data_IF_651963571496
#
_entry.id   IF_651963571496
#
_cell.length_a   1.000
_cell.length_b   1.000
_cell.length_c   1.000
_cell.angle_alpha   90.00
_cell.angle_beta   90.00
_cell.angle_gamma   90.00
#
_symmetry.space_group_name_H-M   'P 1'
#
loop_
_entity.id
_entity.type
_entity.pdbx_description
1 polymer ?
#
# COMPACT_ATOMS: atom_id res chain seq x y z
N UNK A 1 -25.32 -66.75 -27.48
CA UNK A 1 -24.17 -65.51 -27.02
C UNK A 1 -23.06 -66.42 -26.69
N UNK A 2 -21.90 -66.51 -27.77
CA UNK A 2 -20.59 -67.12 -27.25
C UNK A 2 -19.86 -66.65 -26.03
N UNK A 3 -18.69 -66.97 -25.04
CA UNK A 3 -18.36 -66.86 -24.53
C UNK A 3 -17.26 -65.27 -24.67
N UNK A 4 -16.71 -65.67 -25.46
CA UNK A 4 -15.58 -64.56 -26.20
C UNK A 4 -16.81 -63.04 -26.40
N UNK A 5 -17.83 -63.13 -27.40
CA UNK A 5 -18.78 -62.23 -27.06
C UNK A 5 -19.33 -61.16 -25.90
N UNK A 6 -19.92 -62.13 -25.11
CA UNK A 6 -19.56 -61.60 -23.79
C UNK A 6 -19.05 -61.08 -23.21
N UNK A 7 -17.30 -61.38 -23.14
CA UNK A 7 -16.25 -61.05 -22.07
C UNK A 7 -15.79 -59.85 -23.38
N UNK A 8 -16.15 -59.41 -24.88
CA UNK A 8 -15.81 -58.36 -25.13
C UNK A 8 -16.84 -56.61 -24.74
N UNK A 9 -18.18 -57.06 -24.68
CA UNK A 9 -18.96 -56.74 -23.76
C UNK A 9 -19.03 -55.71 -22.74
N UNK A 10 -18.70 -56.70 -21.88
CA UNK A 10 -18.13 -56.63 -20.23
C UNK A 10 -16.69 -55.38 -20.45
N UNK A 11 -15.59 -55.68 -21.09
CA UNK A 11 -14.55 -55.18 -21.55
C UNK A 11 -14.77 -53.69 -21.93
N UNK A 12 -15.89 -53.81 -22.93
CA UNK A 12 -15.94 -52.31 -23.14
C UNK A 12 -17.24 -51.44 -22.73
N UNK A 13 -18.02 -52.38 -21.86
CA UNK A 13 -18.38 -51.20 -21.27
C UNK A 13 -17.76 -50.58 -19.91
N UNK A 14 -17.38 -51.65 -19.18
CA UNK A 14 -15.85 -50.79 -18.46
C UNK A 14 -15.31 -49.87 -18.43
N UNK A 15 -14.50 -50.10 -20.07
CA UNK A 15 -13.71 -49.27 -20.70
C UNK A 15 -14.67 -47.79 -20.70
N UNK A 16 -15.98 -47.56 -21.68
CA UNK A 16 -16.51 -46.62 -21.33
C UNK A 16 -16.79 -46.09 -20.09
N UNK A 17 -17.46 -46.54 -19.05
CA UNK A 17 -17.23 -46.30 -17.63
C UNK A 17 -16.60 -45.12 -17.01
N UNK A 18 -15.02 -46.11 -17.02
CA UNK A 18 -14.09 -45.62 -16.94
C UNK A 18 -13.74 -43.93 -17.50
N UNK A 19 -13.68 -43.74 -18.63
CA UNK A 19 -13.67 -42.77 -19.86
C UNK A 19 -14.81 -41.75 -19.35
N UNK A 20 -16.25 -41.78 -19.40
CA UNK A 20 -16.89 -40.83 -18.23
C UNK A 20 -16.23 -40.90 -17.23
N UNK A 21 -15.77 -41.57 -16.16
CA UNK A 21 -15.12 -41.43 -15.19
C UNK A 21 -14.37 -40.48 -15.16
N UNK A 22 -13.35 -40.77 -16.04
CA UNK A 22 -12.19 -39.29 -16.15
C UNK A 22 -12.61 -38.19 -16.93
N UNK A 23 -13.67 -38.35 -17.79
CA UNK A 23 -14.22 -36.52 -18.21
C UNK A 23 -14.89 -35.99 -17.66
N UNK A 24 -14.92 -35.64 -16.37
CA UNK A 24 -15.86 -34.83 -15.86
C UNK A 24 -15.28 -33.58 -14.78
N UNK A 25 -14.16 -33.86 -14.50
CA UNK A 25 -12.50 -33.53 -13.60
C UNK A 25 -12.43 -32.19 -14.38
N UNK A 26 -13.38 -31.10 -15.10
CA UNK A 26 -13.00 -30.02 -15.38
C UNK A 26 -12.89 -28.70 -14.25
N UNK A 27 -11.41 -29.02 -14.36
CA UNK A 27 -10.59 -28.02 -13.05
C UNK A 27 -10.97 -26.56 -13.85
N UNK A 28 -11.91 -25.98 -12.90
CA UNK A 28 -11.87 -24.34 -13.06
C UNK A 28 -11.05 -23.98 -12.73
N UNK A 29 -10.01 -23.48 -13.46
CA UNK A 29 -8.93 -22.61 -12.61
C UNK A 29 -9.98 -21.22 -12.33
N UNK A 30 -10.39 -20.67 -11.38
CA UNK A 30 -10.70 -19.30 -11.01
C UNK A 30 -9.46 -18.62 -10.70
N UNK A 31 -9.94 -17.41 -11.61
CA UNK A 31 -8.86 -16.30 -11.57
C UNK A 31 -8.65 -15.38 -10.33
N UNK A 32 -7.41 -15.19 -9.75
CA UNK A 32 -6.86 -14.11 -8.89
C UNK A 32 -7.49 -13.00 -9.08
N UNK A 33 -8.09 -12.22 -8.42
CA UNK A 33 -8.81 -11.15 -8.05
C UNK A 33 -8.48 -9.66 -7.27
N UNK A 34 -7.84 -8.64 -7.44
CA UNK A 34 -7.75 -7.59 -6.44
C UNK A 34 -9.32 -6.60 -6.61
N UNK A 35 -9.14 -5.95 -5.77
CA UNK A 35 -10.74 -5.15 -5.43
C UNK A 35 -10.47 -4.21 -4.51
N UNK A 36 -11.11 -2.53 -4.89
CA UNK A 36 -11.30 -1.73 -3.73
C UNK A 36 -12.83 -2.34 -2.86
N UNK A 37 -12.45 -1.92 -1.34
CA UNK A 37 -13.70 -2.36 -0.65
C UNK A 37 -13.77 -1.58 0.38
N UNK A 38 -14.84 -0.50 0.58
CA UNK A 38 -16.09 -0.60 0.20
C UNK A 38 -15.85 -0.18 -1.85
N UNK A 39 -16.46 -0.95 -2.57
CA UNK A 39 -16.48 -0.52 -3.78
C UNK A 39 -17.00 1.01 -4.27
N UNK A 40 -18.32 1.53 -3.44
CA UNK A 40 -18.94 2.51 -3.16
C UNK A 40 -18.70 3.23 -2.41
N UNK A 41 -18.66 5.03 -2.10
CA UNK A 41 -18.54 5.37 -0.84
C UNK A 41 -19.28 6.46 -1.55
N UNK A 42 -20.06 6.74 -0.38
CA UNK A 42 -20.67 8.15 -0.67
C UNK A 42 -20.91 9.04 0.72
N UNK A 43 -20.13 10.63 0.94
CA UNK A 43 -19.69 10.88 1.74
C UNK A 43 -19.83 12.57 2.16
N UNK A 44 -19.55 13.26 2.78
CA UNK A 44 -19.76 14.67 2.68
C UNK A 44 -18.28 15.46 2.73
N UNK A 45 -17.92 16.61 2.06
CA UNK A 45 -16.70 17.25 2.24
C UNK A 45 -16.36 17.80 3.66
N UNK A 46 -15.17 17.15 3.76
CA UNK A 46 -14.77 17.32 5.18
C UNK A 46 -14.84 16.20 5.97
N UNK A 47 -15.62 15.16 5.40
CA UNK A 47 -15.33 13.92 6.40
C UNK A 47 -14.03 13.01 6.09
N UNK A 48 -13.88 11.83 6.63
CA UNK A 48 -12.57 10.58 6.43
C UNK A 48 -13.41 9.60 6.39
N UNK A 49 -13.07 8.84 5.09
CA UNK A 49 -12.88 7.34 5.00
C UNK A 49 -11.55 6.44 4.90
N UNK A 50 -11.75 5.63 5.10
CA UNK A 50 -10.91 3.94 4.39
C UNK A 50 -11.23 3.17 2.90
N UNK A 51 -10.77 2.92 2.82
CA UNK A 51 -10.99 1.80 1.54
C UNK A 51 -10.22 0.94 1.81
N UNK A 52 -10.08 -0.42 1.22
CA UNK A 52 -8.95 -1.67 1.39
C UNK A 52 -8.65 -2.28 -0.05
N UNK A 53 -7.75 -2.40 -0.07
CA UNK A 53 -7.40 -3.32 -1.58
C UNK A 53 -7.14 -4.54 -0.82
N UNK A 54 -8.45 -5.32 -1.33
CA UNK A 54 -8.53 -6.51 -1.14
C UNK A 54 -7.69 -7.87 -2.20
N UNK A 55 -7.08 -8.88 -2.01
CA UNK A 55 -7.01 -9.53 -2.50
C UNK A 55 -7.56 -11.43 -2.30
N UNK A 56 -7.91 -11.69 -3.70
CA UNK A 56 -8.66 -13.11 -3.42
C UNK A 56 -7.86 -14.10 -4.42
N UNK A 57 -6.49 -14.74 -3.89
CA UNK A 57 -5.97 -15.45 -5.00
C UNK A 57 -6.80 -16.21 -5.84
N UNK A 58 -8.17 -16.77 -5.02
CA UNK A 58 -8.66 -18.05 -5.99
C UNK A 58 -7.92 -19.15 -5.90
N UNK A 59 -7.17 -19.87 -5.14
CA UNK A 59 -6.72 -20.57 -5.50
C UNK A 59 -5.03 -20.91 -5.96
N UNK A 60 -4.52 -19.54 -6.45
CA UNK A 60 -3.46 -19.17 -6.84
C UNK A 60 -2.86 -18.97 -5.42
N UNK A 61 -1.05 -19.34 -5.56
CA UNK A 61 -0.05 -19.14 -4.79
C UNK A 61 0.71 -17.64 -4.98
N UNK A 62 -0.01 -16.79 -3.79
CA UNK A 62 0.73 -15.32 -3.90
C UNK A 62 1.80 -15.37 -2.90
N UNK A 63 3.09 -14.98 -3.81
CA UNK A 63 4.38 -14.39 -2.47
C UNK A 63 4.46 -12.97 -3.01
N UNK A 64 4.08 -12.32 -3.88
CA UNK A 64 4.61 -10.99 -3.89
C UNK A 64 3.35 -9.87 -4.78
N UNK A 65 3.06 -8.71 -3.91
CA UNK A 65 1.29 -8.14 -4.37
C UNK A 65 2.09 -6.51 -4.55
N UNK A 66 1.64 -6.40 -5.88
CA UNK A 66 1.60 -4.62 -6.37
C UNK A 66 0.51 -4.25 -6.59
N UNK A 67 0.06 -2.72 -6.02
CA UNK A 67 -0.88 -2.10 -6.52
C UNK A 67 -0.38 -0.61 -6.50
N UNK A 68 -1.37 0.05 -7.77
CA UNK A 68 -1.44 1.21 -8.05
C UNK A 68 -2.56 2.07 -7.97
N UNK A 69 -2.87 2.83 -6.70
CA UNK A 69 -4.81 3.11 -6.93
C UNK A 69 -4.52 4.99 -7.67
N UNK A 70 -5.16 5.37 -8.86
CA UNK A 70 -5.61 6.63 -9.15
C UNK A 70 -6.61 7.33 -8.82
N UNK A 71 -6.52 8.49 -8.57
CA UNK A 71 -7.70 9.34 -7.82
C UNK A 71 -8.11 10.74 -8.13
N UNK A 72 -9.13 11.14 -8.24
CA UNK A 72 -8.93 12.98 -8.58
C UNK A 72 -8.57 14.15 -7.29
N UNK A 73 -7.16 14.45 -7.16
CA UNK A 73 -6.77 15.28 -6.00
C UNK A 73 -7.62 15.98 -6.06
N UNK A 74 -8.61 17.01 -6.46
CA UNK A 74 -8.67 18.03 -6.54
C UNK A 74 -10.15 17.40 -5.49
N UNK A 75 -10.67 16.60 -5.51
CA UNK A 75 -11.58 15.92 -4.75
C UNK A 75 -11.28 15.16 -3.54
N UNK A 76 -10.35 14.38 -3.49
CA UNK A 76 -9.80 13.46 -2.11
C UNK A 76 -8.16 14.13 -1.83
N UNK A 77 -7.90 13.41 -0.46
CA UNK A 77 -6.69 13.84 -0.70
C UNK A 77 -5.99 12.38 0.48
N UNK A 78 -5.15 12.05 0.08
CA UNK A 78 -4.98 10.52 0.71
C UNK A 78 -3.98 11.09 2.00
N UNK A 79 -4.71 10.44 2.97
CA UNK A 79 -3.91 11.16 4.31
C UNK A 79 -2.76 9.87 5.16
N UNK A 80 -3.20 8.54 4.76
CA UNK A 80 -2.32 7.32 4.97
C UNK A 80 -2.74 6.21 3.95
N UNK A 81 -1.48 5.27 4.16
CA UNK A 81 -1.71 3.62 3.86
C UNK A 81 -0.44 2.68 4.66
N UNK A 82 -1.75 1.74 4.56
CA UNK A 82 -0.96 0.78 6.07
C UNK A 82 -1.21 -0.60 5.28
N UNK A 83 -0.27 -1.10 5.54
CA UNK A 83 0.22 -3.04 5.05
C UNK A 83 -1.07 -3.35 6.33
N UNK A 84 -1.97 -4.40 5.02
CA UNK A 84 -2.72 -5.33 5.98
C UNK A 84 -2.13 -6.32 5.57
N UNK A 85 -3.02 -7.67 6.65
CA UNK A 85 -2.68 -8.99 6.78
C UNK A 85 -2.77 -9.76 5.77
N UNK A 86 -2.56 -9.88 4.46
CA UNK A 86 -2.89 -10.59 3.34
C UNK A 86 -1.28 -11.45 3.11
N UNK A 87 -0.37 -10.69 3.01
CA UNK A 87 0.91 -11.50 2.79
C UNK A 87 1.55 -11.72 4.28
N UNK A 88 1.14 -10.93 5.53
CA UNK A 88 1.65 -12.27 6.62
C UNK A 88 0.88 -13.34 7.39
N UNK A 89 0.26 -13.14 6.60
CA UNK A 89 -0.26 -14.75 7.02
C UNK A 89 -0.26 -15.85 7.22
N UNK A 90 -0.07 -16.56 8.17
CA UNK A 90 0.61 -18.22 8.81
C UNK A 90 2.02 -17.53 9.61
N UNK A 91 2.37 -16.45 9.53
CA UNK A 91 3.41 -15.58 10.41
C UNK A 91 4.52 -15.51 9.62
N UNK A 92 4.48 -15.13 8.25
CA UNK A 92 5.41 -15.21 7.82
C UNK A 92 5.93 -13.36 7.53
N UNK A 93 7.22 -13.21 7.72
CA UNK A 93 7.62 -12.35 7.57
C UNK A 93 7.74 -11.42 6.32
N UNK A 94 7.78 -10.13 6.29
CA UNK A 94 7.02 -9.48 4.99
C UNK A 94 7.88 -8.25 4.47
N UNK A 95 8.31 -7.74 3.06
CA UNK A 95 8.72 -6.48 3.11
C UNK A 95 7.88 -5.70 2.56
N UNK A 96 7.71 -4.56 2.91
CA UNK A 96 7.06 -3.45 2.19
C UNK A 96 8.12 -2.83 1.07
N UNK A 97 8.24 -3.17 -0.16
CA UNK A 97 8.69 -2.66 -1.28
C UNK A 97 8.49 -1.65 -1.49
N UNK A 98 7.46 -0.72 -1.45
CA UNK A 98 6.83 0.19 -2.12
C UNK A 98 5.71 0.66 -1.45
N UNK A 99 5.65 2.15 -0.66
CA UNK A 99 4.79 2.35 0.08
C UNK A 99 4.50 4.16 -0.01
N UNK A 100 3.88 4.81 -0.86
CA UNK A 100 3.84 5.84 -1.09
C UNK A 100 2.50 6.99 -1.56
N UNK A 101 2.31 7.58 -1.33
CA UNK A 101 1.27 8.68 -1.47
C UNK A 101 1.54 10.06 -1.95
N UNK A 102 0.89 9.94 -3.55
CA UNK A 102 1.55 11.73 -4.21
C UNK A 102 0.10 12.43 -4.60
N UNK A 103 -0.59 12.55 -3.92
CA UNK A 103 -1.67 13.71 -3.54
C UNK A 103 -1.58 14.86 -4.68
N UNK A 104 -0.53 15.30 -5.62
CA UNK A 104 -0.06 16.01 -6.52
C UNK A 104 -0.94 15.24 -7.98
N UNK A 105 -0.22 13.99 -7.94
CA UNK A 105 -0.19 13.62 -9.18
C UNK A 105 -1.76 12.40 -9.10
N UNK A 106 -2.45 12.58 -8.07
CA UNK A 106 -3.46 11.44 -7.99
C UNK A 106 -3.65 9.87 -7.86
N UNK A 107 -2.17 9.64 -7.11
CA UNK A 107 -1.34 8.76 -7.01
C UNK A 107 -0.84 7.66 -5.93
N UNK A 108 -0.86 6.09 -5.51
CA UNK A 108 -0.92 5.87 -4.60
C UNK A 108 0.08 4.59 -4.90
N UNK A 109 0.81 4.24 -4.60
CA UNK A 109 1.11 3.14 -4.45
C UNK A 109 1.62 2.11 -3.50
N UNK A 110 1.56 0.80 -3.62
CA UNK A 110 1.80 0.04 -2.32
C UNK A 110 2.46 -1.30 -2.91
N UNK A 111 3.35 -1.85 -2.60
CA UNK A 111 3.94 -3.51 -2.90
C UNK A 111 4.50 -4.06 -1.76
N UNK A 112 4.53 -5.36 -1.36
CA UNK A 112 4.97 -5.88 -0.02
C UNK A 112 5.29 -7.31 -0.62
N UNK A 113 5.97 -7.94 -0.05
CA UNK A 113 6.60 -9.31 -0.55
C UNK A 113 6.83 -10.16 0.77
N UNK A 114 6.97 -11.51 0.54
CA UNK A 114 7.44 -12.39 1.70
C UNK A 114 8.50 -12.83 1.84
N UNK A 115 9.40 -12.56 2.89
CA UNK A 115 10.70 -13.22 3.17
C UNK A 115 11.03 -14.45 3.83
N UNK A 116 11.86 -15.18 3.44
CA UNK A 116 12.14 -16.37 3.46
C UNK A 116 12.00 -17.63 2.66
N UNK A 117 12.28 -19.08 2.79
CA UNK A 117 12.59 -20.09 1.95
C UNK A 117 10.67 -20.52 1.70
N UNK A 118 10.51 -20.04 0.09
CA UNK A 118 8.61 -20.54 0.34
C UNK A 118 8.25 -22.20 0.24
N UNK A 119 9.68 -23.13 0.76
CA UNK A 119 9.01 -24.46 1.01
C UNK A 119 8.48 -24.71 2.26
N UNK A 120 9.05 -23.70 3.34
CA UNK A 120 9.07 -23.84 4.87
C UNK A 120 8.17 -22.75 4.94
N UNK A 121 7.94 -21.42 4.48
CA UNK A 121 7.09 -20.50 4.77
C UNK A 121 5.46 -20.29 4.05
N UNK A 122 5.29 -21.28 2.86
CA UNK A 122 4.61 -21.02 2.04
C UNK A 122 4.08 -20.03 1.42
N UNK A 123 2.84 -20.21 0.60
CA UNK A 123 2.50 -18.53 0.05
C UNK A 123 0.91 -17.73 0.65
N UNK A 124 0.80 -16.77 0.24
CA UNK A 124 -0.62 -16.15 0.36
C UNK A 124 -1.50 -16.95 -0.87
N UNK A 125 -2.79 -17.64 0.13
CA UNK A 125 -3.90 -18.69 -0.71
C UNK A 125 -4.95 -17.98 -0.42
N UNK A 126 -5.65 -17.41 0.91
CA UNK A 126 -7.03 -16.98 1.32
C UNK A 126 -6.70 -15.65 1.15
N UNK A 127 -7.95 -15.09 0.88
CA UNK A 127 -8.55 -13.94 0.59
C UNK A 127 -7.97 -13.03 1.84
N UNK A 128 -7.64 -11.43 2.03
CA UNK A 128 -7.13 -10.60 2.60
C UNK A 128 -6.91 -9.39 2.30
N UNK A 129 -6.79 -8.30 2.92
CA UNK A 129 -6.23 -7.18 3.17
C UNK A 129 -4.78 -6.83 2.78
N UNK A 130 -4.50 -6.94 1.49
CA UNK A 130 -3.17 -6.35 1.11
C UNK A 130 -2.93 -4.85 1.75
N UNK A 131 -3.29 -4.01 1.52
CA UNK A 131 -3.15 -2.61 2.23
C UNK A 131 -4.82 -1.51 2.70
N UNK A 132 -4.64 -0.81 3.48
CA UNK A 132 -6.13 -0.03 3.79
C UNK A 132 -5.06 1.20 3.38
N UNK A 133 -6.27 2.54 2.55
CA UNK A 133 -5.83 3.85 2.48
C UNK A 133 -6.90 4.42 3.03
N UNK A 134 -6.52 5.79 3.81
CA UNK A 134 -7.42 6.84 4.22
C UNK A 134 -7.41 7.75 3.18
N UNK A 135 -8.37 8.41 3.13
CA UNK A 135 -8.37 9.82 2.13
C UNK A 135 -8.89 10.32 3.22
N UNK A 136 -9.28 11.81 2.94
CA UNK A 136 -9.94 12.72 3.45
C UNK A 136 -10.76 13.75 2.25
N UNK A 137 -11.90 14.23 2.34
CA UNK A 137 -12.95 14.63 1.04
C UNK A 137 -12.40 16.28 1.45
N UNK A 138 -11.37 16.87 0.05
CA UNK A 138 -11.35 17.91 0.04
C UNK A 138 -12.13 19.04 -0.64
N UNK A 139 -12.83 17.67 -1.41
CA UNK A 139 -13.58 18.68 -2.99
C UNK A 139 -15.09 17.80 -3.13
N UNK A 140 -15.81 18.10 -4.07
CA UNK A 140 -17.19 17.83 -4.36
C UNK A 140 -17.13 17.32 -5.23
N UNK A 141 -17.94 16.44 -5.64
CA UNK A 141 -18.15 15.43 -6.97
C UNK A 141 -17.69 13.98 -6.80
N UNK A 142 -17.49 13.24 -7.79
CA UNK A 142 -17.39 12.02 -7.81
C UNK A 142 -16.18 11.95 -8.60
N UNK A 143 -15.32 10.60 -7.79
CA UNK A 143 -14.11 10.24 -8.56
C UNK A 143 -14.04 8.46 -8.68
N UNK A 144 -13.53 8.29 -9.34
CA UNK A 144 -13.03 6.57 -9.81
C UNK A 144 -12.15 6.24 -8.64
N UNK A 145 -12.04 5.31 -8.06
CA UNK A 145 -10.40 5.20 -7.35
C UNK A 145 -10.08 3.85 -7.97
N UNK A 146 -9.36 4.01 -9.68
CA UNK A 146 -8.89 3.13 -10.17
C UNK A 146 -7.35 2.40 -9.99
N UNK A 147 -7.80 0.94 -9.86
CA UNK A 147 -6.90 0.09 -9.56
C UNK A 147 -6.16 -0.70 -10.47
N UNK A 148 -5.09 -0.60 -10.21
CA UNK A 148 -4.24 -1.55 -11.24
C UNK A 148 -3.39 -2.37 -10.23
N UNK A 149 -3.18 -3.54 -10.65
CA UNK A 149 -2.26 -4.58 -9.48
C UNK A 149 -1.49 -5.77 -10.02
N UNK A 150 -0.12 -5.80 -9.96
CA UNK A 150 0.29 -7.62 -10.15
C UNK A 150 0.65 -8.15 -9.07
N UNK A 151 0.14 -9.26 -9.20
CA UNK A 151 0.22 -10.72 -8.15
C UNK A 151 1.61 -11.41 -8.92
N UNK A 152 2.54 -12.16 -7.77
CA UNK A 152 3.61 -12.87 -8.26
C UNK A 152 3.89 -13.98 -7.16
N UNK A 153 4.21 -14.66 -7.99
CA UNK A 153 4.33 -16.19 -7.20
C UNK A 153 5.65 -16.35 -6.52
N UNK A 154 6.38 -17.35 -5.66
CA UNK A 154 7.52 -17.19 -4.87
C UNK A 154 8.86 -17.23 -6.22
N UNK A 155 8.50 -17.76 -7.05
CA UNK A 155 9.45 -17.20 -8.66
C UNK A 155 9.56 -16.45 -9.20
N UNK A 156 8.78 -15.38 -9.33
CA UNK A 156 8.96 -13.89 -9.32
C UNK A 156 7.92 -14.25 -10.69
N UNK A 157 7.14 -15.18 -10.97
CA UNK A 157 6.54 -15.34 -12.36
C UNK A 157 4.83 -14.66 -11.72
N UNK A 158 4.58 -13.87 -12.44
CA UNK A 158 3.39 -12.85 -12.66
C UNK A 158 2.23 -13.95 -13.06
N UNK A 159 1.07 -13.94 -11.95
CA UNK A 159 -0.12 -14.22 -11.79
C UNK A 159 -0.85 -13.51 -12.89
N UNK A 160 -1.77 -14.18 -13.76
CA UNK A 160 -3.19 -13.32 -13.73
C UNK A 160 -4.24 -12.86 -12.93
N UNK A 161 -4.36 -11.77 -13.29
CA UNK A 161 -5.33 -10.98 -12.51
C UNK A 161 -6.15 -10.26 -12.71
N UNK A 162 -7.09 -10.10 -12.28
CA UNK A 162 -8.58 -9.16 -12.80
C UNK A 162 -8.61 -8.23 -11.76
N UNK A 163 -9.00 -6.83 -11.84
CA UNK A 163 -8.91 -5.79 -10.92
C UNK A 163 -10.11 -5.19 -10.81
N UNK A 164 -10.83 -5.03 -9.78
CA UNK A 164 -12.21 -4.35 -9.46
C UNK A 164 -12.24 -2.82 -9.09
N UNK A 165 -12.37 -1.82 -9.47
CA UNK A 165 -12.35 -0.26 -9.62
C UNK A 165 -13.06 -0.54 -8.35
N UNK A 166 -12.91 0.86 -7.37
CA UNK A 166 -13.79 1.52 -6.84
C UNK A 166 -14.82 3.40 -7.03
N UNK A 167 -15.30 3.39 -6.04
CA UNK A 167 -16.01 5.40 -6.70
C UNK A 167 -16.39 5.91 -5.59
N UNK A 168 -15.97 7.13 -5.39
CA UNK A 168 -16.16 7.90 -4.18
C UNK A 168 -17.34 9.22 -4.68
N UNK A 169 -18.85 9.07 -3.60
CA UNK A 169 -19.10 10.42 -4.29
C UNK A 169 -19.11 11.35 -3.31
N UNK A 170 -18.73 12.60 -3.35
CA UNK A 170 -18.95 13.69 -2.07
C UNK A 170 -19.71 14.61 -2.59
N UNK A 171 -20.62 14.80 -1.37
CA UNK A 171 -21.78 16.27 -1.10
C UNK A 171 -21.21 17.29 -0.54
N UNK A 172 -22.10 17.93 -0.82
CA UNK A 172 -21.58 19.57 -0.02
C UNK A 172 -20.35 20.19 -0.51
N UNK A 173 -20.10 21.32 -0.42
CA UNK A 173 -19.17 22.32 -0.52
C UNK A 173 -18.01 22.26 0.23
N UNK A 174 -16.79 22.33 0.43
CA UNK A 174 -15.24 22.47 1.14
C UNK A 174 -15.66 24.15 1.58
N UNK A 175 -16.12 24.28 2.66
CA UNK A 175 -16.24 25.81 3.36
C UNK A 175 -14.79 25.71 3.73
N UNK A 176 -13.68 26.48 2.61
CA UNK A 176 -12.13 26.96 3.05
C UNK A 176 -12.25 27.75 4.26
N UNK A 177 -11.85 27.18 5.12
CA UNK A 177 -11.41 27.99 6.30
C UNK A 177 -10.28 28.92 5.98
N UNK A 178 -11.31 30.32 5.66
CA UNK A 178 -10.56 31.83 5.49
C UNK A 178 -9.42 31.97 6.59
N UNK A 179 -8.53 31.31 6.85
CA UNK A 179 -7.57 32.48 8.27
C UNK A 179 -8.12 33.84 8.26
N UNK A 180 -9.20 33.99 8.78
CA UNK A 180 -9.37 35.84 8.99
C UNK A 180 -8.30 35.95 9.80
N UNK A 181 -7.31 36.64 9.49
CA UNK A 181 -6.21 37.33 10.27
C UNK A 181 -7.45 38.55 10.75
N UNK A 182 -7.59 38.72 11.72
CA UNK A 182 -8.12 40.10 12.41
C UNK A 182 -7.65 40.64 13.72
N UNK A 183 -6.26 41.51 13.72
CA UNK A 183 -6.00 42.43 14.79
C UNK A 183 -4.88 43.44 14.01
N UNK A 184 -5.23 44.66 13.67
CA UNK A 184 -4.99 45.80 13.74
C UNK A 184 -5.93 46.82 13.59
N UNK A 185 -5.93 47.90 14.23
CA UNK A 185 -5.06 49.51 14.27
C UNK A 185 -4.72 49.71 15.77
N UNK A 186 -3.62 50.42 15.82
CA UNK A 186 -3.42 50.90 16.79
C UNK A 186 -3.38 52.32 17.57
N UNK A 187 -3.30 53.10 18.68
CA UNK A 187 -3.28 54.31 19.24
C UNK A 187 -2.46 54.61 19.94
N UNK A 188 -0.70 55.36 19.55
CA UNK A 188 -0.41 55.61 20.82
C UNK A 188 -0.54 56.90 21.94
N UNK A 189 0.22 56.94 23.35
CA UNK A 189 0.92 57.89 23.87
C UNK A 189 1.55 58.03 24.90
N UNK A 190 2.69 58.47 25.30
CA UNK A 190 3.64 58.33 26.32
C UNK A 190 2.91 58.74 28.19
N UNK A 191 3.51 58.51 29.15
CA UNK A 191 4.33 59.34 29.72
C UNK A 191 5.43 58.52 30.56
N UNK A 192 6.73 59.61 30.70
CA UNK A 192 7.84 58.99 31.02
C UNK A 192 8.26 60.20 32.63
N UNK A 193 8.33 59.52 33.66
CA UNK A 193 10.14 59.56 34.61
C UNK A 193 9.92 58.77 35.40
N UNK A 194 11.39 58.43 35.81
CA UNK A 194 13.31 58.64 35.86
C UNK A 194 13.75 57.95 36.14
N UNK A 195 14.95 58.03 35.48
CA UNK A 195 16.72 57.47 36.09
C UNK A 195 16.96 57.26 37.75
N UNK A 196 17.60 56.88 38.45
CA UNK A 196 19.37 56.25 37.78
C UNK A 196 20.46 54.91 38.13
N UNK A 197 21.20 54.86 36.96
CA UNK A 197 22.38 54.56 36.73
C UNK A 197 22.81 54.46 38.20
N UNK A 198 23.30 52.78 38.04
CA UNK A 198 25.23 52.68 38.12
C UNK A 198 25.89 51.94 36.95
N UNK A 199 27.18 52.65 36.09
CA UNK A 199 28.42 52.15 36.57
C UNK A 199 28.67 50.67 36.61
N UNK A 200 29.25 49.99 35.64
CA UNK A 200 30.85 50.77 35.06
C UNK A 200 31.23 49.53 34.18
N UNK A 201 32.63 49.42 32.84
CA UNK A 201 33.00 49.30 31.92
C UNK A 201 33.89 48.25 32.10
N UNK A 202 34.54 47.95 30.60
CA UNK A 202 34.52 46.43 29.96
C UNK A 202 36.05 46.03 30.56
N UNK A 203 36.49 44.73 29.91
CA UNK A 203 37.89 44.36 29.79
C UNK A 203 38.22 43.17 28.31
N UNK A 204 39.08 43.71 27.78
CA UNK A 204 39.00 43.50 26.49
C UNK A 204 40.16 41.66 26.35
N UNK A 205 39.58 41.21 25.32
CA UNK A 205 41.18 39.94 24.91
C UNK A 205 40.98 39.01 24.53
N UNK A 206 41.85 38.81 23.27
CA UNK A 206 42.51 37.56 23.01
C UNK A 206 41.72 36.14 22.77
N UNK A 207 41.45 35.39 21.78
CA UNK A 207 42.71 35.51 20.39
C UNK A 207 43.92 34.13 20.78
N UNK A 208 43.12 32.68 20.03
CA UNK A 208 44.36 32.15 19.86
C UNK A 208 43.54 30.88 18.38
N UNK A 209 44.20 31.01 17.09
CA UNK A 209 44.29 30.08 16.24
C UNK A 209 45.45 28.63 17.13
N UNK A 210 44.80 27.53 16.94
CA UNK A 210 45.82 26.34 16.67
C UNK A 210 45.60 25.43 15.55
N UNK A 211 46.34 25.37 14.56
CA UNK A 211 46.69 24.47 13.82
C UNK A 211 46.84 23.07 13.80
N UNK A 212 46.52 21.97 13.61
CA UNK A 212 47.88 20.81 13.12
C UNK A 212 46.43 19.56 13.74
N UNK A 213 46.80 18.18 12.98
CA UNK A 213 48.04 17.95 12.23
C UNK A 213 47.64 16.11 11.39
N UNK A 214 47.22 15.88 10.64
CA UNK A 214 48.18 14.60 9.93
C UNK A 214 47.84 13.06 11.13
N UNK A 215 47.76 12.18 10.16
CA UNK A 215 48.62 11.03 10.31
C UNK A 215 47.59 9.54 10.21
N UNK A 216 47.73 8.95 8.96
CA UNK A 216 48.07 7.37 8.72
C UNK A 216 47.18 6.37 9.71
N UNK A 217 47.08 5.06 9.45
CA UNK A 217 47.73 4.06 9.65
C UNK A 217 46.46 3.19 8.59
N UNK A 218 47.28 2.70 7.58
CA UNK A 218 46.71 1.69 7.01
C UNK A 218 47.15 0.16 7.51
N UNK A 219 46.76 -0.77 8.25
CA UNK A 219 46.83 -2.05 8.31
C UNK A 219 46.44 -2.90 7.14
N UNK A 220 47.40 -3.74 6.30
CA UNK A 220 46.87 -5.20 5.59
C UNK A 220 47.35 -6.37 6.79
N UNK A 221 46.60 -7.01 6.14
CA UNK A 221 47.50 -8.64 6.25
C UNK A 221 46.04 -9.57 5.81
N UNK A 222 45.22 -9.93 5.19
CA UNK A 222 46.31 -10.93 3.46
C UNK A 222 46.44 -12.36 4.87
N UNK A 223 45.61 -13.19 3.87
CA UNK A 223 45.93 -14.98 3.26
C UNK A 223 45.12 -15.42 4.61
N UNK A 224 43.91 -16.17 4.25
CA UNK A 224 44.12 -17.64 4.26
C UNK A 224 42.98 -18.54 3.64
#
# INVERSE_FOLDING_TARGET
MSQDGMRRIVVASVLTVLLLLVGFCHVSLAISSVSVSPQTVTISAGDTFSVDIIVDPAGSEVYGADCKLRFDSMILNATSQTSGTFLDKSGAETIEVQNSIDNVAGVIKYGETRIGDPEMIGSATEKGVLSTITFEAIGSGTTDLKLESKLSDSSVQLLDVTTSDGTCSVSGAVVAEEEHTSDKPAATSEQIPKKPESMQTPGFGAGCLIIGLIGSLLVLRMDR
#
